data_IF_888409066424
#
_entry.id   IF_888409066424
#
_cell.length_a   1.000
_cell.length_b   1.000
_cell.length_c   1.000
_cell.angle_alpha   90.00
_cell.angle_beta   90.00
_cell.angle_gamma   90.00
#
_symmetry.space_group_name_H-M   'P 1'
#
loop_
_entity.id
_entity.type
_entity.pdbx_description
1 polymer ?
#
# COMPACT_ATOMS: atom_id res chain seq x y z
N UNK A 1 7.34 -12.80 10.38
CA UNK A 1 6.10 -13.14 11.21
C UNK A 1 5.67 -14.42 10.56
N UNK A 2 4.86 -15.21 11.24
CA UNK A 2 3.83 -16.45 10.39
C UNK A 2 2.42 -16.22 11.11
N UNK A 3 2.04 -17.36 10.91
CA UNK A 3 0.34 -17.81 11.08
C UNK A 3 -0.22 -17.66 12.52
N UNK A 4 0.87 -18.04 13.24
CA UNK A 4 0.92 -18.93 14.91
C UNK A 4 0.94 -17.28 15.87
N UNK A 5 2.33 -16.53 15.04
CA UNK A 5 2.74 -15.10 15.93
C UNK A 5 1.33 -14.45 15.45
N UNK A 6 1.20 -14.12 14.66
CA UNK A 6 -0.15 -13.14 13.84
C UNK A 6 -1.26 -13.72 15.07
N UNK A 7 -1.80 -14.78 15.00
CA UNK A 7 -3.02 -15.18 15.69
C UNK A 7 -2.28 -15.05 17.19
N UNK A 8 -1.55 -15.46 17.70
CA UNK A 8 -0.99 -14.70 19.39
C UNK A 8 -0.97 -13.56 19.70
N UNK A 9 -0.70 -12.58 18.64
CA UNK A 9 -0.86 -10.77 18.74
C UNK A 9 -2.53 -10.94 18.55
N UNK A 10 -3.18 -11.37 17.88
CA UNK A 10 -4.64 -11.52 17.79
C UNK A 10 -5.33 -11.54 19.33
N UNK A 11 -5.19 -12.86 19.34
CA UNK A 11 -5.70 -13.20 21.04
C UNK A 11 -5.41 -12.03 22.18
N UNK A 12 -4.20 -11.54 21.88
CA UNK A 12 -3.95 -10.60 23.04
C UNK A 12 -4.53 -9.36 22.78
N UNK A 13 -4.35 -9.24 21.69
CA UNK A 13 -5.11 -7.41 20.90
C UNK A 13 -6.84 -7.81 21.60
N UNK A 14 -7.33 -8.64 21.54
CA UNK A 14 -8.69 -9.46 21.21
C UNK A 14 -9.13 -9.09 23.30
N UNK A 15 -8.06 -9.48 23.68
CA UNK A 15 -8.20 -8.98 25.30
C UNK A 15 -8.11 -8.15 26.20
N UNK A 16 -7.42 -6.86 25.52
CA UNK A 16 -7.75 -5.44 25.67
C UNK A 16 -7.99 -4.95 25.00
N UNK A 17 -9.07 -5.85 23.85
CA UNK A 17 -10.39 -4.43 23.65
C UNK A 17 -9.59 -3.76 22.29
N UNK A 18 -8.63 -4.26 21.69
CA UNK A 18 -8.49 -3.71 20.81
C UNK A 18 -9.64 -4.22 19.08
N UNK A 19 -9.54 -3.68 17.98
CA UNK A 19 -11.49 -3.70 17.68
C UNK A 19 -10.36 -4.54 16.07
N UNK A 20 -9.45 -3.93 15.85
CA UNK A 20 -8.63 -4.60 14.51
C UNK A 20 -7.18 -5.20 14.42
N UNK A 21 -6.86 -5.70 13.91
CA UNK A 21 -5.28 -6.27 13.29
C UNK A 21 -4.98 -6.08 12.22
N UNK A 22 -4.15 -5.26 12.05
CA UNK A 22 -3.69 -4.84 10.80
C UNK A 22 -2.52 -5.28 10.32
N UNK A 23 -2.43 -6.68 9.73
CA UNK A 23 -0.66 -7.34 8.71
C UNK A 23 0.04 -6.42 7.77
N UNK A 24 1.01 -5.64 8.40
CA UNK A 24 1.82 -4.95 7.52
C UNK A 24 2.55 -5.91 6.80
N UNK A 25 3.89 -5.11 6.28
CA UNK A 25 4.39 -5.55 4.75
C UNK A 25 5.45 -7.22 5.30
N UNK A 26 5.19 -7.88 4.13
CA UNK A 26 6.32 -9.00 3.93
C UNK A 26 5.31 -10.84 3.96
N UNK A 27 3.86 -10.54 4.02
CA UNK A 27 2.80 -11.66 3.51
C UNK A 27 3.00 -12.20 1.76
N UNK A 28 3.58 -11.29 1.23
CA UNK A 28 3.35 -11.61 -0.10
C UNK A 28 4.63 -11.98 -0.50
N UNK A 29 4.59 -12.69 -1.75
CA UNK A 29 5.29 -12.87 -2.47
C UNK A 29 6.58 -13.72 -2.04
N UNK A 30 8.06 -13.53 -2.14
CA UNK A 30 8.92 -13.87 -1.50
C UNK A 30 9.19 -13.02 -1.02
N UNK A 31 8.78 -12.11 -0.02
CA UNK A 31 9.14 -10.79 0.23
C UNK A 31 9.82 -11.70 2.01
N UNK A 32 10.96 -11.46 2.22
CA UNK A 32 11.76 -11.69 3.56
C UNK A 32 12.29 -10.57 4.19
N UNK A 33 12.56 -9.80 3.27
CA UNK A 33 12.89 -8.34 3.62
C UNK A 33 12.51 -7.00 2.38
N UNK A 34 12.96 -5.67 2.65
CA UNK A 34 12.71 -4.76 1.71
C UNK A 34 13.26 -4.33 0.85
N UNK A 35 13.68 -5.31 0.38
CA UNK A 35 14.41 -5.08 -1.26
C UNK A 35 14.05 -6.10 -2.04
N UNK A 36 12.61 -7.33 -1.71
CA UNK A 36 12.09 -8.02 -2.67
C UNK A 36 11.20 -8.22 -2.90
N UNK A 37 10.23 -8.70 -3.81
CA UNK A 37 8.90 -9.14 -4.29
C UNK A 37 7.78 -7.92 -4.56
N UNK A 38 7.56 -6.71 -4.58
CA UNK A 38 6.67 -6.15 -4.60
C UNK A 38 6.13 -5.77 -6.24
N UNK A 39 5.26 -5.87 -6.01
CA UNK A 39 4.59 -6.25 -7.50
C UNK A 39 4.00 -7.55 -7.73
N UNK A 40 4.46 -8.66 -6.99
CA UNK A 40 4.19 -9.94 -6.70
C UNK A 40 3.07 -10.16 -6.10
N UNK A 41 1.90 -9.47 -6.25
CA UNK A 41 0.20 -9.74 -5.06
C UNK A 41 0.20 -11.20 -4.79
N UNK A 42 0.56 -11.68 -4.43
CA UNK A 42 0.03 -12.93 -3.88
C UNK A 42 0.65 -14.21 -2.80
N UNK A 43 -0.14 -14.10 -1.84
CA UNK A 43 -0.19 -15.25 -0.56
C UNK A 43 1.37 -15.81 -0.29
N UNK A 44 2.15 -15.66 0.39
CA UNK A 44 3.24 -16.64 0.92
C UNK A 44 2.56 -17.07 1.85
N UNK A 45 2.37 -18.60 1.11
CA UNK A 45 1.68 -19.95 2.04
C UNK A 45 3.08 -20.45 2.56
N UNK A 46 3.89 -20.22 2.88
CA UNK A 46 4.52 -20.52 3.78
C UNK A 46 4.71 -19.85 5.02
N UNK A 47 4.78 -18.76 5.03
CA UNK A 47 4.75 -17.66 5.97
C UNK A 47 3.02 -17.87 6.79
N UNK A 48 1.98 -17.77 5.66
CA UNK A 48 0.88 -17.72 5.82
C UNK A 48 0.34 -19.25 5.87
N UNK A 49 0.36 -19.85 6.91
CA UNK A 49 0.32 -21.15 6.85
C UNK A 49 -1.37 -21.16 6.87
N UNK A 50 -1.89 -22.17 6.16
CA UNK A 50 -3.68 -22.29 6.03
C UNK A 50 -3.77 -21.30 5.20
N UNK A 51 -3.21 -20.47 4.26
CA UNK A 51 -3.55 -19.55 3.42
C UNK A 51 -4.22 -18.04 4.58
N UNK A 52 -4.56 -16.83 3.56
CA UNK A 52 -5.00 -15.84 3.90
C UNK A 52 -6.73 -16.09 4.48
N UNK A 53 -7.03 -16.51 3.83
CA UNK A 53 -8.46 -16.95 4.53
C UNK A 53 -8.76 -17.67 5.57
N UNK A 54 -8.22 -18.45 6.27
CA UNK A 54 -8.01 -19.16 6.95
C UNK A 54 -7.55 -18.11 8.50
N UNK A 55 -6.25 -17.39 7.96
CA UNK A 55 -6.27 -16.62 9.14
C UNK A 55 -6.61 -15.46 9.78
N UNK A 56 -7.67 -14.96 8.33
CA UNK A 56 -8.19 -14.03 8.46
C UNK A 56 -9.63 -14.23 9.46
N UNK A 57 -10.10 -15.78 9.32
CA UNK A 57 -11.69 -16.29 9.85
C UNK A 57 -11.24 -16.49 11.25
N UNK A 58 -10.00 -17.06 11.54
CA UNK A 58 -9.27 -17.12 13.27
C UNK A 58 -9.38 -16.02 13.65
N UNK A 59 -8.99 -14.69 13.08
CA UNK A 59 -8.89 -13.30 13.67
C UNK A 59 -10.14 -12.73 13.92
N UNK A 60 -11.20 -12.96 12.32
CA UNK A 60 -12.76 -12.85 13.05
C UNK A 60 -13.36 -13.56 14.03
N UNK A 61 -13.24 -14.45 14.38
CA UNK A 61 -13.38 -15.35 15.62
C UNK A 61 -13.49 -15.02 17.08
N UNK A 62 -12.50 -14.27 17.00
CA UNK A 62 -12.07 -13.15 18.36
C UNK A 62 -12.18 -12.16 18.14
N UNK A 63 -13.36 -12.02 17.04
CA UNK A 63 -13.98 -10.68 16.89
C UNK A 63 -13.34 -9.20 16.82
N UNK A 64 -12.37 -9.56 16.14
CA UNK A 64 -11.33 -8.35 15.74
C UNK A 64 -11.65 -8.39 14.09
N UNK A 65 -11.56 -6.82 13.37
CA UNK A 65 -11.68 -6.86 12.27
C UNK A 65 -10.44 -7.47 12.05
N UNK A 66 -9.61 -7.57 10.19
CA UNK A 66 -8.62 -7.75 9.86
C UNK A 66 -8.25 -6.93 8.79
N UNK A 67 -6.74 -5.99 8.65
CA UNK A 67 -6.47 -5.44 7.32
C UNK A 67 -5.37 -5.95 6.80
N UNK A 68 -4.76 -5.26 6.04
CA UNK A 68 -3.77 -5.31 5.09
C UNK A 68 -2.88 -4.29 4.37
N UNK A 69 -1.28 -4.28 4.69
CA UNK A 69 -0.89 -3.73 4.04
C UNK A 69 -0.22 -3.76 2.69
N UNK A 70 -0.34 -3.16 1.88
CA UNK A 70 -0.22 -3.03 0.14
C UNK A 70 0.65 -1.90 -0.42
N UNK A 71 1.92 -2.34 -1.04
CA UNK A 71 2.52 -1.06 -2.28
C UNK A 71 2.47 -1.13 -3.49
N UNK A 72 1.03 -0.90 -3.40
CA UNK A 72 0.66 -1.18 -5.26
C UNK A 72 1.15 -0.30 -5.80
N UNK A 73 1.87 0.68 -5.95
CA UNK A 73 2.95 1.84 -7.23
C UNK A 73 4.29 1.49 -7.10
N UNK A 74 4.58 0.32 -6.11
CA UNK A 74 6.06 0.02 -6.42
C UNK A 74 6.16 -0.99 -7.44
N UNK A 75 7.32 -1.29 -7.62
CA UNK A 75 7.70 -2.76 -8.05
C UNK A 75 9.35 -3.46 -7.52
N UNK A 76 9.85 -4.36 -7.48
CA UNK A 76 11.07 -4.97 -6.98
C UNK A 76 11.41 -5.56 -8.48
N UNK A 77 12.88 -4.83 -8.64
CA UNK A 77 13.89 -5.57 -9.91
C UNK A 77 13.72 -6.96 -10.01
N UNK A 78 13.54 -7.73 -8.46
CA UNK A 78 13.87 -9.43 -8.33
C UNK A 78 12.55 -9.84 -8.74
N UNK A 79 11.33 -8.82 -8.78
CA UNK A 79 9.70 -9.42 -9.05
C UNK A 79 9.64 -10.28 -10.07
N UNK A 80 8.61 -11.09 -10.36
CA UNK A 80 8.12 -11.92 -11.53
C UNK A 80 7.44 -10.60 -12.28
N UNK A 81 6.57 -9.96 -11.62
CA UNK A 81 5.90 -9.30 -12.60
C UNK A 81 6.96 -8.23 -13.23
N UNK A 82 8.14 -7.62 -12.76
CA UNK A 82 9.49 -7.11 -13.30
C UNK A 82 10.17 -7.41 -14.49
N UNK A 83 10.41 -9.20 -14.40
CA UNK A 83 11.28 -9.75 -15.38
C UNK A 83 10.18 -9.91 -16.05
N UNK A 84 8.70 -10.44 -16.46
CA UNK A 84 7.37 -10.31 -17.19
C UNK A 84 7.43 -8.73 -17.90
N UNK A 85 7.90 -8.11 -17.48
CA UNK A 85 7.31 -6.34 -17.89
C UNK A 85 8.21 -5.25 -17.06
N UNK A 86 9.64 -5.72 -17.83
CA UNK A 86 10.59 -4.13 -16.94
C UNK A 86 10.15 -2.78 -17.74
N UNK A 87 9.57 -2.69 -19.00
CA UNK A 87 8.72 -1.28 -19.47
C UNK A 87 7.75 -0.83 -18.64
N UNK A 88 7.46 -1.52 -17.89
CA UNK A 88 6.38 -1.02 -16.78
C UNK A 88 6.58 -0.07 -15.68
N UNK A 89 8.02 0.27 -15.40
CA UNK A 89 8.53 1.35 -14.28
C UNK A 89 8.39 2.38 -15.14
N UNK A 90 8.62 3.40 -14.15
CA UNK A 90 8.96 4.80 -14.41
C UNK A 90 10.28 4.92 -15.15
N UNK A 91 10.46 5.36 -16.14
CA UNK A 91 12.09 5.17 -16.75
C UNK A 91 12.17 6.07 -18.05
N UNK A 92 13.09 6.71 -17.95
CA UNK A 92 14.00 8.03 -19.20
C UNK A 92 14.23 6.92 -19.88
N UNK A 93 13.65 7.02 -21.47
CA UNK A 93 14.68 6.09 -22.50
C UNK A 93 16.20 6.08 -22.27
N UNK A 94 16.62 4.70 -22.50
CA UNK A 94 18.14 4.86 -22.63
C UNK A 94 18.65 5.87 -21.47
N UNK A 95 18.57 5.34 -20.36
CA UNK A 95 18.90 5.71 -18.80
C UNK A 95 18.67 4.54 -18.05
N UNK A 96 19.85 4.51 -17.46
CA UNK A 96 19.60 3.43 -16.44
C UNK A 96 18.61 4.08 -14.99
N UNK A 97 17.29 3.33 -14.59
CA UNK A 97 16.53 3.81 -13.81
C UNK A 97 17.33 3.86 -12.04
N UNK A 98 17.17 4.73 -11.16
CA UNK A 98 17.57 5.25 -9.84
C UNK A 98 16.76 4.36 -8.93
N UNK A 99 17.25 3.17 -8.19
CA UNK A 99 16.33 2.80 -6.86
C UNK A 99 16.86 3.57 -5.90
N UNK A 100 15.53 3.51 -5.01
CA UNK A 100 15.22 4.05 -3.77
C UNK A 100 14.67 3.35 -3.13
N UNK A 101 15.08 2.90 -1.56
CA UNK A 101 14.69 2.16 -1.11
C UNK A 101 14.62 0.29 -1.73
N UNK A 102 15.78 0.11 -2.82
CA UNK A 102 15.35 -1.03 -3.51
C UNK A 102 14.36 -1.08 -4.75
N UNK A 103 13.66 -0.59 -4.66
CA UNK A 103 12.19 -0.11 -5.80
C UNK A 103 12.08 0.73 -6.84
N UNK A 104 11.51 0.52 -8.06
CA UNK A 104 11.10 1.01 -8.60
C UNK A 104 9.33 1.44 -8.59
N UNK A 105 9.18 2.87 -9.27
CA UNK A 105 7.81 3.29 -9.63
C UNK A 105 7.10 2.39 -10.61
N UNK A 106 5.81 2.17 -10.44
CA UNK A 106 5.15 1.41 -12.13
C UNK A 106 4.56 2.97 -12.57
N UNK A 107 4.36 2.86 -13.54
CA UNK A 107 3.90 3.47 -14.69
C UNK A 107 2.37 3.44 -14.66
N UNK A 108 1.65 4.15 -13.40
CA UNK A 108 0.51 4.15 -13.32
C UNK A 108 -0.35 5.48 -14.26
N UNK A 109 0.47 5.83 -15.31
CA UNK A 109 -0.50 6.95 -16.40
C UNK A 109 -0.92 5.47 -17.60
N UNK A 110 -0.06 4.13 -17.30
CA UNK A 110 -0.53 3.35 -18.50
C UNK A 110 -2.16 2.47 -18.00
N UNK A 111 -2.89 2.49 -18.46
CA UNK A 111 -4.15 1.26 -18.06
C UNK A 111 -3.83 0.02 -17.99
N UNK A 112 -3.20 -0.69 -18.69
CA UNK A 112 -2.83 -2.30 -18.41
C UNK A 112 -2.04 -2.26 -17.48
N UNK A 113 -0.94 -1.39 -16.96
CA UNK A 113 -0.56 -1.40 -15.28
C UNK A 113 -1.11 -1.47 -14.46
N UNK A 114 -2.12 -0.17 -14.07
CA UNK A 114 -3.37 -0.26 -13.19
C UNK A 114 -4.21 -1.27 -13.29
N UNK A 115 -4.55 -1.79 -14.56
CA UNK A 115 -5.63 -2.58 -14.54
C UNK A 115 -5.25 -4.29 -13.88
N UNK A 116 -3.82 -4.79 -14.16
CA UNK A 116 -2.89 -5.69 -13.67
C UNK A 116 -2.78 -5.71 -12.76
N UNK A 117 -2.28 -4.71 -11.88
CA UNK A 117 -2.23 -4.53 -10.35
C UNK A 117 -3.30 -4.52 -9.45
N UNK A 118 -4.53 -3.90 -9.97
CA UNK A 118 -5.90 -3.39 -9.52
C UNK A 118 -6.52 -5.19 -9.24
N UNK A 119 -6.38 -5.78 -10.17
CA UNK A 119 -6.86 -7.35 -10.80
C UNK A 119 -6.10 -8.28 -9.33
N UNK A 120 -4.86 -7.83 -9.34
CA UNK A 120 -3.89 -8.69 -8.35
C UNK A 120 -4.75 -8.41 -6.48
N UNK A 121 -4.85 -7.09 -6.70
CA UNK A 121 -5.44 -6.23 -5.08
C UNK A 121 -7.03 -7.00 -5.08
N UNK A 122 -7.73 -6.89 -6.34
CA UNK A 122 -8.94 -7.69 -5.88
C UNK A 122 -9.19 -8.68 -5.64
N UNK A 123 -8.35 -9.29 -6.42
CA UNK A 123 -8.26 -10.82 -6.16
C UNK A 123 -7.88 -11.28 -4.30
N UNK A 124 -7.08 -10.70 -3.94
CA UNK A 124 -6.84 -10.77 -2.50
C UNK A 124 -8.09 -10.55 -1.16
N UNK A 125 -8.18 -8.61 -2.12
CA UNK A 125 -9.71 -8.50 -0.72
C UNK A 125 -10.74 -9.64 -1.13
N UNK A 126 -10.79 -9.91 -2.05
CA UNK A 126 -12.44 -10.61 -2.39
C UNK A 126 -12.31 -12.11 -1.83
N UNK A 127 -10.87 -12.73 -1.16
CA UNK A 127 -10.59 -13.74 -0.83
C UNK A 127 -10.88 -13.97 0.22
N UNK A 128 -11.26 -12.86 1.42
CA UNK A 128 -10.74 -12.91 2.59
C UNK A 128 -11.78 -11.91 3.35
N UNK A 129 -12.27 -11.90 4.74
CA UNK A 129 -12.92 -10.47 5.00
C UNK A 129 -12.44 -9.48 5.49
N UNK A 130 -11.92 -9.05 4.77
CA UNK A 130 -10.54 -8.15 4.68
C UNK A 130 -10.91 -6.29 5.03
N UNK A 131 -11.41 -5.67 5.98
CA UNK A 131 -11.70 -4.59 6.17
C UNK A 131 -10.95 -3.50 6.28
N UNK A 132 -9.80 -3.36 6.18
CA UNK A 132 -8.59 -2.11 6.42
C UNK A 132 -7.95 -2.52 5.15
N UNK A 133 -6.98 -1.64 4.37
CA UNK A 133 -6.19 -1.60 3.80
C UNK A 133 -4.90 -0.57 4.04
N UNK A 134 -4.00 -0.60 4.25
CA UNK A 134 -3.05 0.27 4.31
C UNK A 134 -2.21 0.51 3.12
N UNK A 135 -2.34 1.60 2.29
CA UNK A 135 -2.25 1.85 1.20
C UNK A 135 -0.93 2.63 0.83
N UNK A 136 0.25 2.10 0.91
CA UNK A 136 1.61 2.85 1.13
C UNK A 136 2.13 2.60 -0.42
N UNK A 137 2.93 4.20 -0.01
CA UNK A 137 4.29 4.79 -1.03
C UNK A 137 5.39 5.20 -0.18
N UNK A 138 6.44 3.98 -0.44
CA UNK A 138 7.78 4.68 0.03
C UNK A 138 8.91 4.99 -0.60
N UNK A 139 8.83 5.50 -1.99
CA UNK A 139 9.55 6.20 -2.20
C UNK A 139 8.73 7.37 -3.08
N UNK A 140 9.92 8.22 -3.45
CA UNK A 140 8.84 9.77 -4.19
C UNK A 140 9.36 9.56 -5.94
N UNK A 141 8.57 10.11 -6.59
CA UNK A 141 9.11 9.93 -8.15
C UNK A 141 10.22 10.30 -8.55
N UNK A 142 11.17 9.79 -9.05
CA UNK A 142 12.23 10.10 -9.74
C UNK A 142 12.15 9.48 -11.48
N UNK A 143 13.21 9.75 -11.69
CA UNK A 143 13.57 9.43 -13.91
C UNK A 143 12.12 9.75 -14.50
N UNK A 144 11.35 10.93 -14.06
CA UNK A 144 10.02 11.15 -14.91
C UNK A 144 9.93 11.13 -16.27
N UNK A 145 9.48 9.57 -16.88
CA UNK A 145 9.35 9.50 -17.72
C UNK A 145 8.84 8.27 -18.72
N UNK A 146 8.21 8.08 -19.20
CA UNK A 146 7.34 7.09 -19.53
C UNK A 146 7.73 6.50 -21.11
N UNK A 147 8.19 5.24 -21.19
CA UNK A 147 8.63 4.60 -22.11
C UNK A 147 7.14 4.70 -23.33
N UNK A 148 5.84 4.50 -23.13
CA UNK A 148 4.45 4.33 -24.01
C UNK A 148 4.31 6.27 -23.97
N UNK A 149 4.46 7.39 -23.35
CA UNK A 149 4.12 8.63 -23.60
C UNK A 149 5.41 9.29 -24.69
N UNK A 150 4.77 9.41 -26.29
CA UNK A 150 5.54 10.34 -27.01
C UNK A 150 6.28 11.29 -26.44
N UNK A 151 7.38 12.41 -26.91
CA UNK A 151 8.24 12.72 -26.59
C UNK A 151 7.83 14.38 -26.28
N UNK A 152 7.15 14.86 -27.09
CA UNK A 152 6.00 15.84 -26.75
C UNK A 152 5.01 16.18 -25.59
N UNK A 153 4.89 14.40 -24.75
CA UNK A 153 3.17 14.78 -23.93
C UNK A 153 4.22 13.79 -22.78
N UNK A 154 5.26 13.71 -22.45
CA UNK A 154 6.37 13.66 -21.31
C UNK A 154 6.09 14.03 -19.89
N UNK A 155 5.75 15.41 -20.27
CA UNK A 155 5.58 16.71 -19.07
C UNK A 155 4.12 16.02 -18.51
N UNK A 156 3.37 15.47 -19.16
CA UNK A 156 2.13 15.15 -18.74
C UNK A 156 2.19 13.64 -17.58
N UNK A 157 3.35 13.00 -17.66
CA UNK A 157 2.94 12.08 -16.75
C UNK A 157 2.96 11.96 -15.17
N UNK A 158 3.38 13.45 -14.70
CA UNK A 158 3.38 13.26 -13.27
C UNK A 158 1.85 13.46 -12.95
N UNK A 159 1.32 14.36 -13.86
CA UNK A 159 -0.51 14.25 -13.70
C UNK A 159 -0.97 13.07 -13.97
N UNK A 160 -0.76 12.69 -14.77
CA UNK A 160 -1.60 11.08 -15.48
C UNK A 160 -1.22 10.16 -14.13
N UNK A 161 -0.41 9.94 -13.91
CA UNK A 161 0.54 9.23 -12.77
C UNK A 161 -1.24 9.23 -11.36
N UNK A 162 -0.85 10.65 -10.88
CA UNK A 162 -2.13 10.71 -9.90
C UNK A 162 -3.30 10.71 -10.39
N UNK A 163 -3.76 10.59 -11.23
CA UNK A 163 -4.87 10.44 -11.92
C UNK A 163 -5.08 8.87 -12.14
N UNK A 164 -4.12 8.08 -12.59
CA UNK A 164 -4.18 6.88 -12.77
C UNK A 164 -4.51 6.24 -10.79
N UNK A 165 -3.23 6.50 -9.88
CA UNK A 165 -3.57 6.56 -8.14
C UNK A 165 -5.11 6.53 -7.78
N UNK A 166 -5.80 7.90 -8.59
CA UNK A 166 -7.13 7.89 -8.11
C UNK A 166 -8.11 7.31 -8.63
N UNK A 167 -8.01 6.43 -9.94
CA UNK A 167 -8.83 5.78 -10.53
C UNK A 167 -8.71 4.49 -10.07
N UNK A 168 -7.30 4.38 -9.37
CA UNK A 168 -7.30 2.38 -8.78
C UNK A 168 -8.13 2.66 -7.53
N UNK A 169 -7.89 4.03 -6.68
CA UNK A 169 -8.29 4.22 -5.30
C UNK A 169 -10.28 4.31 -5.47
N UNK A 170 -10.57 4.61 -6.65
CA UNK A 170 -12.25 5.31 -6.79
C UNK A 170 -12.36 3.62 -7.09
N UNK A 171 -12.08 3.13 -7.94
CA UNK A 171 -12.40 1.47 -8.30
C UNK A 171 -12.37 0.70 -6.81
N UNK A 172 -11.42 0.62 -6.00
CA UNK A 172 -11.49 -0.12 -4.59
C UNK A 172 -12.67 0.77 -3.65
N UNK A 173 -13.10 1.57 -3.24
CA UNK A 173 -14.49 1.96 -2.42
C UNK A 173 -15.25 1.73 -3.43
N UNK A 174 -15.60 1.61 -4.69
CA UNK A 174 -16.65 1.25 -5.65
C UNK A 174 -16.95 -0.06 -5.19
N UNK A 175 -15.69 -0.88 -5.15
CA UNK A 175 -16.07 -2.37 -5.24
C UNK A 175 -16.33 -3.44 -3.91
N UNK A 176 -15.64 -1.98 -2.84
CA UNK A 176 -15.29 -2.48 -1.14
C UNK A 176 -15.92 -1.46 -0.94
N UNK A 177 -17.53 -1.21 -1.00
CA UNK A 177 -17.69 0.60 -0.11
C UNK A 177 -17.60 0.02 1.30
N UNK A 178 -17.32 -0.96 1.92
CA UNK A 178 -17.02 -0.76 3.27
C UNK A 178 -15.63 -0.83 3.90
N UNK A 179 -14.88 -1.25 2.73
CA UNK A 179 -13.42 -1.09 2.96
C UNK A 179 -12.86 0.01 3.72
N UNK A 180 -12.33 0.20 5.20
CA UNK A 180 -11.40 1.14 5.34
C UNK A 180 -10.30 1.72 4.34
N UNK A 181 -9.75 2.56 3.88
CA UNK A 181 -8.81 2.88 2.89
C UNK A 181 -7.95 4.12 3.60
N UNK A 182 -6.56 3.71 4.39
CA UNK A 182 -5.84 4.49 5.02
C UNK A 182 -4.94 4.72 3.70
N UNK A 183 -4.00 6.24 3.46
CA UNK A 183 -2.70 6.06 2.76
C UNK A 183 -1.94 6.03 3.77
N UNK A 184 -0.99 5.55 3.32
CA UNK A 184 0.62 5.93 4.04
C UNK A 184 1.67 6.29 2.68
N UNK A 185 2.47 7.17 3.21
CA UNK A 185 3.91 7.35 2.03
C UNK A 185 5.27 7.68 2.79
N UNK A 186 5.73 6.48 3.43
CA UNK A 186 6.91 6.96 4.43
C UNK A 186 6.38 7.92 5.39
N UNK A 187 5.23 7.40 6.42
CA UNK A 187 4.33 8.57 7.09
C UNK A 187 3.29 9.73 5.82
N UNK A 188 3.56 10.50 6.45
CA UNK A 188 2.63 11.86 5.65
C UNK A 188 3.00 12.21 4.62
N UNK A 189 4.20 11.72 4.19
CA UNK A 189 4.91 12.39 2.65
C UNK A 189 3.74 13.10 1.41
N UNK A 190 2.57 11.79 1.46
CA UNK A 190 1.54 12.60 0.50
C UNK A 190 0.27 12.72 1.10
N UNK A 191 0.12 13.48 1.88
CA UNK A 191 -1.16 13.68 2.53
C UNK A 191 -1.62 15.48 2.21
N UNK A 192 -2.93 15.30 1.14
CA UNK A 192 -3.21 16.51 0.42
C UNK A 192 -4.77 16.29 0.17
N UNK A 193 -5.54 17.12 -0.05
CA UNK A 193 -7.14 17.44 -0.25
C UNK A 193 -7.90 15.94 -1.12
N UNK A 194 -6.75 15.99 -2.27
CA UNK A 194 -7.19 15.14 -3.54
C UNK A 194 -7.15 13.21 -2.83
N UNK A 195 -5.89 12.93 -2.32
CA UNK A 195 -6.28 11.66 -1.51
C UNK A 195 -6.78 11.61 -0.40
N UNK A 196 -7.46 12.36 0.66
CA UNK A 196 -8.22 12.21 1.27
C UNK A 196 -9.65 12.37 0.71
N UNK A 197 -10.58 12.49 -0.65
CA UNK A 197 -11.12 11.99 -1.33
C UNK A 197 -11.94 10.26 -1.29
N UNK A 198 -10.55 9.48 -1.10
CA UNK A 198 -10.76 8.66 -1.57
C UNK A 198 -10.32 7.40 -0.48
N UNK A 199 -9.41 8.23 0.61
CA UNK A 199 -8.81 7.46 1.41
C UNK A 199 -9.03 8.94 2.84
N UNK A 200 -10.30 8.60 3.92
CA UNK A 200 -10.29 9.23 5.13
C UNK A 200 -9.29 9.42 5.97
N UNK A 201 -8.20 8.28 6.16
CA UNK A 201 -7.26 8.46 7.09
C UNK A 201 -5.88 8.49 6.18
N UNK A 202 -4.94 9.10 6.87
CA UNK A 202 -3.47 9.29 6.54
C UNK A 202 -2.72 8.84 7.90
N UNK A 203 -1.63 7.95 7.29
CA UNK A 203 -0.85 7.49 8.71
C UNK A 203 0.28 9.09 8.57
N UNK A 204 0.16 9.63 9.53
CA UNK A 204 0.94 10.60 9.57
C UNK A 204 2.37 10.83 9.45
N UNK A 205 3.01 10.05 10.12
CA UNK A 205 4.57 9.80 10.53
C UNK A 205 4.51 8.48 10.83
N UNK A 206 5.80 7.64 10.92
CA UNK A 206 6.57 6.49 11.49
C UNK A 206 7.19 6.56 12.42
N UNK A 207 7.44 8.43 12.92
CA UNK A 207 7.84 8.46 14.35
C UNK A 207 6.96 7.90 15.27
N UNK A 208 7.50 6.87 16.18
CA UNK A 208 6.70 6.30 17.08
C UNK A 208 7.30 7.11 18.98
N UNK A 209 8.13 7.99 18.67
CA UNK A 209 8.09 9.04 19.97
C UNK A 209 7.53 9.72 20.40
N UNK A 210 6.91 9.48 21.16
CA UNK A 210 5.69 10.04 22.23
C UNK A 210 6.28 11.35 22.27
N UNK A 211 6.98 12.28 22.76
CA UNK A 211 7.24 13.68 22.58
C UNK A 211 7.35 13.92 20.75
N UNK A 212 8.02 13.77 20.27
CA UNK A 212 7.62 13.82 18.73
C UNK A 212 6.38 14.12 18.13
N UNK A 213 5.68 12.95 18.71
CA UNK A 213 4.39 12.86 17.95
C UNK A 213 3.22 14.08 18.44
N UNK A 214 3.64 14.87 19.39
CA UNK A 214 3.37 16.00 19.56
C UNK A 214 3.31 17.25 18.76
N UNK A 215 4.73 17.44 18.31
CA UNK A 215 4.71 18.34 16.94
C UNK A 215 3.92 18.24 15.90
N UNK A 216 4.34 16.48 15.41
CA UNK A 216 3.66 16.12 14.32
C UNK A 216 2.43 16.43 14.36
N UNK A 217 1.51 15.69 15.48
CA UNK A 217 0.27 15.53 15.21
C UNK A 217 -0.49 17.28 15.32
N UNK A 218 -0.13 17.82 16.03
CA UNK A 218 -0.23 19.42 16.02
C UNK A 218 -0.20 19.82 14.69
N UNK A 219 0.57 20.25 14.10
CA UNK A 219 1.60 20.68 13.22
C UNK A 219 0.31 19.88 11.84
N UNK A 220 -0.49 18.35 11.82
CA UNK A 220 -1.16 18.23 11.08
C UNK A 220 -2.39 18.78 11.35
N UNK A 221 -2.94 18.69 12.44
CA UNK A 221 -3.92 19.42 12.75
C UNK A 221 -4.12 20.46 12.81
N UNK A 222 -3.50 21.75 12.26
CA UNK A 222 -3.64 23.10 11.97
C UNK A 222 -3.79 22.82 10.23
N UNK A 223 -3.99 22.06 9.45
CA UNK A 223 -4.70 22.11 7.95
C UNK A 223 -5.38 20.99 7.68
N UNK A 224 -5.79 19.57 8.63
CA UNK A 224 -6.33 18.50 8.73
C UNK A 224 -7.19 18.70 9.55
N UNK A 225 -8.62 17.98 9.03
CA UNK A 225 -9.27 17.63 10.21
C UNK A 225 -8.96 16.26 10.91
N UNK A 226 -8.62 16.48 12.07
CA UNK A 226 -8.61 15.40 13.30
C UNK A 226 -9.11 13.91 13.06
N UNK A 227 -10.03 13.99 12.68
CA UNK A 227 -10.33 12.46 12.43
C UNK A 227 -9.57 11.98 10.81
N UNK A 228 -8.75 12.40 10.37
CA UNK A 228 -8.27 11.89 8.91
C UNK A 228 -6.73 11.70 9.49
N UNK A 229 -6.33 11.63 10.76
CA UNK A 229 -5.16 11.55 11.10
C UNK A 229 -4.93 10.59 11.72
N UNK A 230 -4.08 9.30 11.54
CA UNK A 230 -3.65 8.07 12.58
C UNK A 230 -2.93 8.45 12.77
N UNK A 231 -3.43 8.72 14.68
CA UNK A 231 -2.63 8.93 15.75
C UNK A 231 -2.28 7.68 17.05
N UNK A 232 -1.17 7.43 16.68
CA UNK A 232 -0.45 6.42 16.99
C UNK A 232 0.82 6.95 17.87
N UNK A 233 1.57 5.98 19.09
CA UNK A 233 2.61 6.21 19.34
C UNK A 233 3.45 5.25 19.81
#
# INVERSE_FOLDING_TARGET
FDTEKLLDIARTAAKHGIEMLVMDDGWFGHRNDDSTSLGDWFVNEEKITGGLKYLVDEVNKLGLKFGIWMEPEMISPDSELYKEHPDWAIAVKDRVGTLSRNQYVLDLSRKEVRDCIYDKIHAILSSANIAYVKWDMNRQLTDMGSLMLPADRQGELAHRYVLGVYEMQERLIHDFPDLLLENCSGGGARFDPGMLYYSPQIWCSDDTDAIERLGIQEGTALIYPLSAMGAHV
#
